data_IF_067386920065
#
_entry.id   IF_067386920065
#
_cell.length_a   1.000
_cell.length_b   1.000
_cell.length_c   1.000
_cell.angle_alpha   90.00
_cell.angle_beta   90.00
_cell.angle_gamma   90.00
#
_symmetry.space_group_name_H-M   'P 1'
#
loop_
_entity.id
_entity.type
_entity.pdbx_description
1 polymer ?
#
# COMPACT_ATOMS: atom_id res chain seq x y z
N UNK A 1 -23.33 35.02 -0.10
CA UNK A 1 -24.58 34.08 -0.26
C UNK A 1 -23.63 32.71 -1.13
N UNK A 2 -23.83 31.70 -0.90
CA UNK A 2 -23.16 30.10 -1.87
C UNK A 2 -23.70 30.27 -3.03
N UNK A 3 -22.79 30.32 -3.45
CA UNK A 3 -23.13 29.54 -5.04
C UNK A 3 -22.89 28.06 -5.03
N UNK A 4 -24.48 27.71 -5.87
CA UNK A 4 -24.20 26.07 -5.78
C UNK A 4 -24.61 26.05 -7.11
N UNK A 5 -23.35 25.11 -7.37
CA UNK A 5 -23.24 24.68 -8.58
C UNK A 5 -24.41 23.15 -8.75
N UNK A 6 -24.28 23.24 -10.11
CA UNK A 6 -25.25 22.25 -10.90
C UNK A 6 -24.49 21.10 -11.28
N UNK A 7 -25.08 19.88 -11.59
CA UNK A 7 -24.22 18.96 -11.87
C UNK A 7 -23.57 18.97 -12.70
N UNK A 8 -23.53 19.53 -13.97
CA UNK A 8 -23.30 19.53 -15.15
C UNK A 8 -22.23 19.99 -15.22
N UNK A 9 -21.62 21.64 -14.43
CA UNK A 9 -20.85 22.50 -13.69
C UNK A 9 -19.93 21.87 -13.58
N UNK A 10 -20.28 20.72 -12.10
CA UNK A 10 -19.41 20.26 -11.39
C UNK A 10 -18.42 19.08 -12.07
N UNK A 11 -19.31 18.26 -13.15
CA UNK A 11 -18.61 17.59 -14.33
C UNK A 11 -17.55 18.76 -15.33
N UNK A 12 -17.70 19.34 -15.43
CA UNK A 12 -17.08 20.38 -16.65
C UNK A 12 -15.52 20.27 -15.33
N UNK A 13 -16.15 20.81 -14.49
CA UNK A 13 -14.57 21.30 -13.13
C UNK A 13 -13.83 20.00 -13.34
N UNK A 14 -14.54 18.91 -12.76
CA UNK A 14 -13.36 17.68 -12.58
C UNK A 14 -13.21 16.89 -14.07
N UNK A 15 -13.30 17.28 -14.79
CA UNK A 15 -12.68 16.78 -16.15
C UNK A 15 -11.85 17.39 -16.74
N UNK A 16 -11.26 18.85 -16.08
CA UNK A 16 -10.24 19.83 -16.13
C UNK A 16 -9.18 19.46 -14.91
N UNK A 17 -9.62 18.72 -13.92
CA UNK A 17 -8.55 18.49 -12.79
C UNK A 17 -8.08 16.57 -13.39
N UNK A 18 -6.84 16.75 -12.98
CA UNK A 18 -5.81 14.99 -12.97
C UNK A 18 -5.13 15.21 -11.54
N UNK A 19 -4.85 14.12 -11.58
CA UNK A 19 -4.11 13.87 -10.26
C UNK A 19 -4.97 13.75 -9.02
N UNK A 20 -4.22 14.23 -8.05
CA UNK A 20 -4.62 14.51 -6.48
C UNK A 20 -5.63 15.56 -6.53
N UNK A 21 -5.38 16.72 -7.14
CA UNK A 21 -6.60 17.64 -6.89
C UNK A 21 -7.93 17.30 -7.62
N UNK A 22 -8.13 16.53 -8.26
CA UNK A 22 -9.60 15.96 -8.73
C UNK A 22 -9.60 14.53 -7.77
N UNK A 23 -8.81 14.07 -7.03
CA UNK A 23 -9.04 13.45 -6.09
C UNK A 23 -9.98 13.38 -5.04
N UNK A 24 -8.95 14.78 -4.52
CA UNK A 24 -9.50 15.63 -3.35
C UNK A 24 -10.86 16.00 -3.69
N UNK A 25 -11.31 16.70 -4.75
CA UNK A 25 -12.39 17.75 -4.88
C UNK A 25 -13.59 16.35 -5.23
N UNK A 26 -13.20 15.23 -5.59
CA UNK A 26 -14.45 13.86 -5.95
C UNK A 26 -14.65 13.40 -4.55
N UNK A 27 -13.55 13.37 -3.37
CA UNK A 27 -14.09 12.93 -1.82
C UNK A 27 -14.93 14.20 -1.49
N UNK A 28 -14.74 15.38 -1.43
CA UNK A 28 -15.14 16.34 -1.17
C UNK A 28 -16.60 16.50 -1.34
N UNK A 29 -16.79 16.32 -2.64
CA UNK A 29 -18.08 16.27 -3.59
C UNK A 29 -18.85 14.85 -2.96
N UNK A 30 -18.13 13.44 -3.27
CA UNK A 30 -18.84 12.51 -3.20
C UNK A 30 -19.09 11.56 -1.56
N UNK A 31 -18.49 12.22 -1.10
CA UNK A 31 -18.20 12.02 0.52
C UNK A 31 -19.00 13.32 1.31
N UNK A 32 -18.97 14.44 1.11
CA UNK A 32 -19.34 15.12 1.90
C UNK A 32 -18.14 16.18 2.80
N UNK A 33 -17.56 15.88 2.69
CA UNK A 33 -16.33 16.36 3.58
C UNK A 33 -15.47 17.21 3.53
N UNK A 34 -15.65 18.14 4.42
CA UNK A 34 -15.14 19.82 4.60
C UNK A 34 -13.43 19.58 3.99
N UNK A 35 -12.75 20.72 3.24
CA UNK A 35 -11.58 20.72 2.61
C UNK A 35 -10.28 20.05 3.73
N UNK A 36 -10.36 20.65 5.21
CA UNK A 36 -9.36 20.48 6.27
C UNK A 36 -9.82 18.83 6.34
N UNK A 37 -11.07 18.23 6.65
CA UNK A 37 -11.51 17.18 7.01
C UNK A 37 -10.73 16.21 5.58
N UNK A 38 -10.76 16.15 4.85
CA UNK A 38 -10.12 15.43 3.55
C UNK A 38 -8.83 15.67 3.45
N UNK A 39 -7.96 16.48 3.81
CA UNK A 39 -6.61 17.04 4.15
C UNK A 39 -6.10 16.31 4.95
N UNK A 40 -6.82 16.55 6.15
CA UNK A 40 -6.30 15.10 7.36
C UNK A 40 -6.67 13.65 7.73
N UNK A 41 -6.97 13.42 6.24
CA UNK A 41 -7.29 12.27 5.99
C UNK A 41 -5.96 11.29 6.33
N UNK A 42 -6.29 9.94 7.36
CA UNK A 42 -5.27 8.96 7.16
C UNK A 42 -5.53 7.16 6.60
N UNK A 43 -4.79 6.74 6.26
CA UNK A 43 -4.64 5.81 5.34
C UNK A 43 -5.76 5.10 6.68
N UNK A 44 -5.66 4.59 7.87
CA UNK A 44 -6.19 4.08 8.36
C UNK A 44 -8.35 4.71 9.37
N UNK A 45 -8.17 5.90 8.17
CA UNK A 45 -9.51 6.11 8.02
C UNK A 45 -10.09 5.92 7.03
N UNK A 46 -9.47 5.08 6.38
CA UNK A 46 -10.08 4.59 5.03
C UNK A 46 -10.74 2.99 5.05
N UNK A 47 -11.71 2.21 5.28
CA UNK A 47 -12.41 1.32 4.64
C UNK A 47 -12.80 0.73 3.74
N UNK A 48 -12.12 0.22 3.13
CA UNK A 48 -12.35 -0.36 1.15
C UNK A 48 -13.34 -0.94 1.32
N UNK A 49 -13.80 -1.93 2.28
CA UNK A 49 -14.34 -3.40 2.40
C UNK A 49 -15.89 -2.53 3.02
N UNK A 50 -15.99 -2.07 3.63
CA UNK A 50 -17.28 -1.39 4.51
C UNK A 50 -17.61 0.26 3.19
N UNK A 51 -16.75 0.61 2.37
CA UNK A 51 -16.99 1.80 2.04
C UNK A 51 -17.45 2.81 2.61
N UNK A 52 -16.23 2.92 4.05
CA UNK A 52 -17.08 4.08 4.66
C UNK A 52 -15.23 5.24 5.06
N UNK A 53 -15.17 6.12 5.21
CA UNK A 53 -14.12 6.81 5.62
C UNK A 53 -14.94 8.17 7.46
N UNK A 54 -13.66 7.12 7.90
CA UNK A 54 -14.17 7.94 9.81
C UNK A 54 -13.52 9.34 9.18
N UNK A 55 -14.36 10.54 9.77
CA UNK A 55 -13.92 11.44 9.85
C UNK A 55 -13.70 11.79 11.23
N UNK A 56 -12.36 11.73 11.78
CA UNK A 56 -11.93 11.99 13.38
C UNK A 56 -11.78 13.53 13.67
N UNK A 57 -12.40 13.88 14.83
CA UNK A 57 -12.31 15.28 15.42
C UNK A 57 -13.90 16.29 14.78
N UNK A 58 -15.05 15.81 14.43
CA UNK A 58 -16.12 16.56 13.84
C UNK A 58 -16.02 17.41 14.45
N UNK A 59 -17.21 18.13 14.25
CA UNK A 59 -18.13 19.45 15.27
C UNK A 59 -18.92 18.39 16.62
N UNK A 60 -18.18 19.10 17.56
CA UNK A 60 -18.27 18.51 18.78
C UNK A 60 -17.42 17.51 19.26
N UNK A 61 -16.35 16.98 18.66
CA UNK A 61 -15.48 16.46 18.73
C UNK A 61 -15.75 14.91 18.92
N UNK A 62 -16.59 14.64 17.99
CA UNK A 62 -17.13 13.21 17.62
C UNK A 62 -16.84 12.79 16.91
N UNK A 63 -15.91 11.46 16.51
CA UNK A 63 -15.74 10.91 15.07
C UNK A 63 -17.35 10.63 14.65
N UNK A 64 -17.46 10.52 13.17
CA UNK A 64 -18.46 10.12 12.18
C UNK A 64 -18.15 9.54 11.02
N UNK A 65 -19.05 8.93 10.29
CA UNK A 65 -18.78 7.90 9.67
C UNK A 65 -19.36 8.55 8.42
N UNK A 66 -18.56 8.64 7.34
CA UNK A 66 -19.64 8.96 5.80
C UNK A 66 -19.20 7.49 4.74
N UNK A 67 -19.88 7.88 3.62
CA UNK A 67 -19.30 6.90 2.71
C UNK A 67 -18.58 7.41 1.75
N UNK A 68 -17.93 6.27 1.43
CA UNK A 68 -16.43 6.77 0.44
C UNK A 68 -16.82 6.27 -1.02
N UNK A 69 -17.18 6.81 -1.80
CA UNK A 69 -17.41 6.83 -2.93
C UNK A 69 -17.10 6.29 -4.26
N UNK A 70 -17.53 5.11 -4.77
CA UNK A 70 -16.94 3.65 -5.23
C UNK A 70 -15.96 4.52 -6.56
N UNK A 71 -16.14 5.25 -7.23
CA UNK A 71 -15.79 6.33 -8.00
C UNK A 71 -14.08 6.18 -7.82
N UNK A 72 -14.35 6.60 -6.80
CA UNK A 72 -12.51 7.00 -6.08
C UNK A 72 -11.63 6.12 -5.46
N UNK A 73 -12.37 4.77 -5.38
CA UNK A 73 -11.59 3.91 -4.50
C UNK A 73 -10.28 2.94 -5.20
N UNK A 74 -10.31 3.04 -6.53
CA UNK A 74 -9.35 2.74 -7.36
C UNK A 74 -8.05 3.86 -7.56
N UNK A 75 -8.71 4.91 -7.81
CA UNK A 75 -7.82 6.26 -7.87
C UNK A 75 -7.13 6.51 -6.68
N UNK A 76 -7.90 6.55 -5.52
CA UNK A 76 -7.82 6.59 -4.45
C UNK A 76 -6.48 5.09 -3.67
N UNK A 77 -6.38 4.07 -3.85
CA UNK A 77 -5.84 2.84 -3.90
C UNK A 77 -4.47 3.08 -4.64
N UNK A 78 -4.59 3.39 -6.05
CA UNK A 78 -3.12 3.40 -6.86
C UNK A 78 -2.45 4.73 -6.43
N UNK A 79 -3.50 5.73 -5.30
CA UNK A 79 -2.24 7.14 -5.18
C UNK A 79 -1.66 6.77 -4.06
N UNK A 80 -2.29 5.59 -2.69
CA UNK A 80 -1.85 5.35 -1.34
C UNK A 80 -0.70 4.51 -1.99
N UNK A 81 -0.81 3.66 -2.87
CA UNK A 81 0.65 2.55 -3.24
C UNK A 81 1.96 3.41 -3.85
N UNK A 82 1.16 4.26 -4.82
CA UNK A 82 2.67 4.86 -5.34
C UNK A 82 2.86 5.91 -4.35
N UNK A 83 2.47 6.93 -3.54
CA UNK A 83 3.13 7.65 -2.40
C UNK A 83 4.46 7.07 -1.38
N UNK A 84 3.66 5.68 -1.33
CA UNK A 84 4.70 4.79 -0.25
C UNK A 84 6.37 4.47 -1.41
N UNK A 85 5.69 4.09 -2.54
CA UNK A 85 6.98 3.89 -3.62
C UNK A 85 7.75 4.40 -3.97
N UNK A 86 6.69 5.81 -4.05
CA UNK A 86 7.75 6.96 -4.41
C UNK A 86 8.85 7.57 -3.06
N UNK A 87 8.12 6.86 -1.60
CA UNK A 87 9.42 7.34 -0.42
C UNK A 87 10.39 6.65 0.09
N UNK A 88 9.72 5.24 -0.38
CA UNK A 88 11.07 3.89 -0.57
C UNK A 88 11.85 4.34 -1.60
N UNK A 89 11.34 5.13 -2.66
CA UNK A 89 12.69 5.17 -3.73
C UNK A 89 13.45 6.27 -3.70
N UNK A 90 13.06 7.52 -3.16
CA UNK A 90 13.40 8.69 -2.42
C UNK A 90 14.53 8.11 -1.48
N UNK A 91 14.26 7.47 -0.19
CA UNK A 91 15.09 7.00 0.62
C UNK A 91 15.57 6.42 0.39
N UNK A 92 15.89 5.31 -0.71
CA UNK A 92 16.56 4.47 -0.99
C UNK A 92 17.88 5.47 -1.69
N UNK A 93 17.87 6.15 -2.55
CA UNK A 93 18.36 7.47 -3.48
C UNK A 93 19.16 8.24 -2.40
N UNK A 94 18.78 8.59 -1.37
CA UNK A 94 19.39 9.08 -0.68
C UNK A 94 20.22 8.76 0.12
N UNK A 95 20.23 7.02 0.53
CA UNK A 95 21.32 6.51 1.30
C UNK A 95 21.72 5.72 0.15
N UNK A 96 22.27 6.37 -0.91
CA UNK A 96 23.10 5.85 -2.16
C UNK A 96 23.12 4.32 -2.64
N UNK A 97 22.02 4.12 -2.61
CA UNK A 97 21.35 2.39 -3.21
C UNK A 97 21.43 2.97 -4.58
N UNK A 98 21.90 2.12 -5.33
CA UNK A 98 21.86 2.14 -6.83
C UNK A 98 21.18 0.77 -7.35
N UNK A 99 20.70 0.69 -6.90
CA UNK A 99 19.91 -1.07 -6.97
C UNK A 99 18.37 -0.79 -7.10
N UNK A 100 17.60 -0.95 -7.85
CA UNK A 100 16.02 -0.67 -7.60
C UNK A 100 15.47 -0.84 -6.79
N UNK A 101 14.58 0.04 -5.69
CA UNK A 101 14.57 -0.51 -4.29
C UNK A 101 12.84 -0.10 -3.97
N UNK A 102 12.11 -0.75 -4.37
CA UNK A 102 10.38 -0.67 -3.73
C UNK A 102 10.30 -1.50 -3.16
N UNK A 103 8.80 -1.08 -2.57
CA UNK A 103 7.96 -2.07 -1.12
C UNK A 103 8.06 -3.54 -1.96
N UNK A 104 8.13 -3.95 -2.36
CA UNK A 104 8.44 -5.45 -3.14
C UNK A 104 9.32 -5.83 -2.76
N UNK A 105 10.87 -5.33 -3.14
CA UNK A 105 11.96 -5.33 -2.50
C UNK A 105 11.87 -4.77 -0.88
N UNK A 106 11.38 -4.51 -0.30
CA UNK A 106 11.72 -5.46 1.56
C UNK A 106 11.01 -6.68 1.49
N UNK A 107 9.56 -6.68 0.88
CA UNK A 107 9.26 -7.97 1.19
C UNK A 107 10.16 -9.05 0.29
N UNK A 108 10.65 -9.28 -0.30
CA UNK A 108 11.48 -10.31 -0.74
C UNK A 108 12.83 -10.49 -0.27
N UNK A 109 13.53 -9.40 0.90
CA UNK A 109 14.35 -9.04 1.50
C UNK A 109 13.96 -9.64 2.94
N UNK A 110 12.89 -9.59 2.97
CA UNK A 110 12.15 -10.29 4.79
C UNK A 110 12.46 -11.85 4.21
N UNK A 111 12.17 -12.40 3.21
CA UNK A 111 11.81 -13.88 3.06
C UNK A 111 13.14 -14.66 2.95
N UNK A 112 14.35 -13.83 2.31
CA UNK A 112 15.60 -14.33 1.75
C UNK A 112 16.33 -14.06 3.16
N UNK A 113 16.39 -12.90 3.95
CA UNK A 113 17.02 -13.32 5.06
C UNK A 113 16.28 -14.38 6.25
N UNK A 114 15.25 -14.79 6.04
CA UNK A 114 14.57 -15.91 7.17
C UNK A 114 15.25 -16.95 6.55
N UNK A 115 15.30 -17.22 5.30
CA UNK A 115 15.88 -18.77 4.65
C UNK A 115 17.71 -18.50 4.91
N UNK A 116 18.56 -17.57 4.76
CA UNK A 116 19.67 -17.18 4.98
C UNK A 116 19.53 -17.97 7.09
N UNK A 117 18.84 -16.96 7.47
CA UNK A 117 18.52 -17.45 8.94
C UNK A 117 18.44 -19.26 9.40
N UNK A 118 18.22 -19.85 8.37
CA UNK A 118 17.78 -20.94 8.42
C UNK A 118 16.60 -21.87 8.36
N UNK A 119 15.36 -21.22 8.71
CA UNK A 119 13.95 -21.54 8.53
C UNK A 119 13.92 -22.27 7.28
N UNK A 120 12.70 -22.63 7.36
CA UNK A 120 12.28 -23.81 6.19
C UNK A 120 11.57 -23.29 5.19
N UNK A 121 11.27 -23.35 4.19
CA UNK A 121 10.87 -22.35 2.90
C UNK A 121 8.98 -22.81 3.10
N UNK A 122 8.64 -23.58 4.16
CA UNK A 122 7.14 -24.29 4.38
C UNK A 122 6.89 -22.74 5.28
N UNK A 123 8.20 -22.66 6.61
CA UNK A 123 7.74 -21.61 7.53
C UNK A 123 7.26 -19.99 7.26
N UNK A 124 8.67 -19.90 5.73
CA UNK A 124 8.64 -18.69 5.37
C UNK A 124 7.50 -18.53 4.16
N UNK A 125 6.97 -19.74 3.72
CA UNK A 125 5.22 -19.58 3.06
C UNK A 125 4.05 -19.42 3.45
N UNK A 126 3.81 -19.66 4.60
CA UNK A 126 3.16 -19.53 5.54
C UNK A 126 2.82 -18.04 6.32
N UNK A 127 4.08 -17.58 6.67
CA UNK A 127 4.39 -16.21 7.02
C UNK A 127 4.31 -14.81 6.02
N UNK A 128 4.47 -15.89 4.77
CA UNK A 128 3.86 -14.63 3.55
C UNK A 128 2.48 -14.68 3.10
N UNK A 129 2.12 -15.72 3.50
CA UNK A 129 0.27 -16.20 3.23
C UNK A 129 0.61 -16.50 1.54
N UNK A 130 1.76 -16.70 0.83
CA UNK A 130 1.96 -17.81 -0.31
C UNK A 130 0.99 -19.02 -0.48
N UNK A 131 -0.41 -19.04 -1.09
CA UNK A 131 -1.18 -20.21 -1.50
C UNK A 131 0.21 -21.17 -2.67
N UNK A 132 0.87 -21.01 -3.39
CA UNK A 132 1.72 -21.63 -3.75
C UNK A 132 3.09 -21.79 -3.46
N UNK A 133 3.89 -22.59 -3.15
CA UNK A 133 5.24 -22.67 -2.91
C UNK A 133 6.04 -22.43 -3.82
N UNK A 134 6.05 -22.13 -5.18
CA UNK A 134 6.92 -21.54 -6.23
C UNK A 134 6.86 -20.45 -5.67
N UNK A 135 6.05 -19.53 -5.86
CA UNK A 135 5.78 -17.98 -5.27
C UNK A 135 7.24 -18.01 -4.19
N UNK A 136 7.66 -19.06 -3.27
CA UNK A 136 8.63 -18.56 -2.40
C UNK A 136 9.60 -19.05 -2.67
N UNK A 137 9.65 -19.85 -3.61
CA UNK A 137 10.55 -20.76 -4.21
C UNK A 137 11.63 -19.33 -4.79
N UNK A 138 11.20 -18.64 -5.58
CA UNK A 138 11.70 -17.06 -5.92
C UNK A 138 13.08 -17.49 -5.15
N UNK A 139 12.62 -17.56 -3.62
CA UNK A 139 13.55 -16.99 -2.84
C UNK A 139 15.05 -17.53 -2.49
N UNK A 140 14.77 -19.47 -2.76
CA UNK A 140 15.61 -20.48 -2.81
C UNK A 140 17.18 -20.13 -3.49
N UNK A 141 17.12 -19.21 -4.40
CA UNK A 141 18.50 -18.72 -5.21
C UNK A 141 19.16 -18.40 -4.00
N UNK A 142 18.87 -17.80 -3.10
CA UNK A 142 19.73 -17.31 -1.95
C UNK A 142 20.24 -18.20 -1.10
N UNK A 143 19.68 -19.54 -1.15
CA UNK A 143 20.38 -20.62 -0.35
C UNK A 143 21.16 -21.64 -1.24
N UNK A 144 21.91 -20.67 -1.98
CA UNK A 144 22.98 -21.06 -2.87
C UNK A 144 24.02 -22.00 -2.12
N UNK A 145 24.22 -22.82 -1.32
CA UNK A 145 24.74 -23.72 -0.69
C UNK A 145 25.17 -24.56 -1.60
N UNK A 146 25.08 -24.75 -2.40
CA UNK A 146 25.18 -25.96 -3.64
C UNK A 146 24.59 -27.52 -2.99
N UNK A 147 25.08 -28.35 -2.93
CA UNK A 147 25.13 -30.17 -2.88
C UNK A 147 26.39 -30.29 -1.55
N UNK A 148 27.72 -29.20 -1.80
CA UNK A 148 28.42 -29.25 -1.07
C UNK A 148 28.18 -28.42 0.60
N UNK A 149 26.82 -28.06 1.04
CA UNK A 149 26.47 -27.65 2.24
C UNK A 149 25.73 -28.50 2.93
N UNK A 150 25.58 -29.77 2.52
CA UNK A 150 25.33 -31.09 3.03
C UNK A 150 25.98 -32.26 3.47
N UNK A 151 26.01 -32.35 5.06
CA UNK A 151 27.26 -33.27 4.83
C UNK A 151 26.05 -34.57 5.27
N UNK A 152 27.61 -35.25 4.56
CA UNK A 152 26.71 -36.87 4.24
C UNK A 152 26.49 -37.61 5.33
N UNK A 153 25.40 -38.32 5.91
CA UNK A 153 25.01 -39.17 6.83
C UNK A 153 26.30 -39.81 7.15
N UNK A 154 26.66 -40.18 6.21
CA UNK A 154 28.13 -41.17 6.73
C UNK A 154 28.98 -40.79 7.42
N UNK A 155 29.62 -39.31 7.15
CA UNK A 155 30.47 -38.25 8.34
C UNK A 155 30.12 -38.36 9.47
N UNK A 156 28.70 -39.07 9.85
CA UNK A 156 28.55 -38.74 11.22
C UNK A 156 28.07 -39.95 11.53
N UNK A 157 28.53 -41.38 11.59
CA UNK A 157 28.33 -42.44 12.08
C UNK A 157 30.10 -42.26 12.91
#
# INVERSE_FOLDING_TARGET
>A
MSVVLGAQELRLVLDRLTGVPRLVVTLLYGAGLRLQECLELRVKDLDFERGEVTVRRGKGQKDRRVMLPQAVRKDLSEHLESVIQRAVTAAARMAGVTKRVGCHTCRHLFATHLLEAGYDIRTVQELLGHADVSTTMMYTHVLNRGGLGVRSPLDRL
#
